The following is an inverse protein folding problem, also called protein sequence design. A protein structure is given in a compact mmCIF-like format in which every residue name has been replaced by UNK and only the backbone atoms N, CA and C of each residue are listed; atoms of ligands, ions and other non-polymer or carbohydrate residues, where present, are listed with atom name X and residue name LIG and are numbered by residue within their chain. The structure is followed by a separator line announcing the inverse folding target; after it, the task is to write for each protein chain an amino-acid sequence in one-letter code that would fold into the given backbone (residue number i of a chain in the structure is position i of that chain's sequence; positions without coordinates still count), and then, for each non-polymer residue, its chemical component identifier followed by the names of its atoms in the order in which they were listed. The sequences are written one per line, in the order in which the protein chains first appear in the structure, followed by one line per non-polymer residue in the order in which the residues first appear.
data_IF_894898453498
#
_entry.id   IF_894898453498
#
_cell.length_a   1.000
_cell.length_b   1.000
_cell.length_c   1.000
_cell.angle_alpha   90.00
_cell.angle_beta   90.00
_cell.angle_gamma   90.00
#
_symmetry.space_group_name_H-M   'P 1'
#
loop_
_entity.id
_entity.type
_entity.pdbx_description
1 polymer ?
#
# COMPACT_ATOMS: atom_id res chain seq x y z
N UNK A 1 -31.28 11.22 1.53
CA UNK A 1 -30.53 12.12 1.85
C UNK A 1 -29.91 10.59 3.26
N UNK A 2 -31.05 9.96 3.45
CA UNK A 2 -31.03 8.76 4.10
C UNK A 2 -30.14 7.31 2.76
N UNK A 3 -30.56 7.01 1.74
CA UNK A 3 -30.44 5.89 1.34
C UNK A 3 -28.61 5.83 0.36
N UNK A 4 -28.20 7.36 0.24
CA UNK A 4 -26.93 7.37 -0.07
C UNK A 4 -26.08 6.89 0.85
N UNK A 5 -26.38 6.85 2.14
CA UNK A 5 -24.96 5.87 3.14
C UNK A 5 -25.46 4.61 3.04
N UNK A 6 -26.79 3.71 2.99
CA UNK A 6 -26.69 2.58 2.67
C UNK A 6 -25.87 2.04 1.74
N UNK A 7 -25.73 2.97 0.29
CA UNK A 7 -25.18 1.90 -0.50
C UNK A 7 -23.82 1.79 -0.47
N UNK A 8 -23.24 3.18 0.42
CA UNK A 8 -21.67 2.82 0.44
C UNK A 8 -21.21 2.24 1.46
N UNK A 9 -22.60 2.03 2.60
CA UNK A 9 -22.12 1.18 3.49
C UNK A 9 -21.87 -0.77 2.78
N UNK A 10 -23.16 -0.94 1.77
CA UNK A 10 -22.84 -2.02 1.12
C UNK A 10 -21.57 -2.47 0.11
N UNK A 11 -21.34 -1.04 -0.62
CA UNK A 11 -20.22 -1.02 -1.80
C UNK A 11 -18.59 -1.08 -0.50
N UNK A 12 -18.37 -0.76 0.76
CA UNK A 12 -17.58 -1.10 1.54
C UNK A 12 -17.54 -2.65 1.99
N UNK A 13 -18.77 -3.05 2.29
CA UNK A 13 -18.47 -5.02 2.23
C UNK A 13 -18.78 -5.77 1.49
N UNK A 14 -19.15 -5.15 0.30
CA UNK A 14 -18.59 -5.84 -0.95
C UNK A 14 -17.13 -6.35 -1.30
N UNK A 15 -16.54 -4.66 -1.01
CA UNK A 15 -14.94 -4.67 -1.23
C UNK A 15 -14.23 -5.66 -0.26
N UNK A 16 -14.99 -5.37 0.62
CA UNK A 16 -14.01 -6.42 2.25
C UNK A 16 -14.09 -8.04 1.65
N UNK A 17 -15.60 -8.19 1.35
CA UNK A 17 -16.03 -9.68 0.76
C UNK A 17 -14.77 -10.10 -0.37
N UNK A 18 -14.59 -9.42 -1.50
CA UNK A 18 -13.71 -9.54 -2.50
C UNK A 18 -12.64 -9.81 -2.40
N UNK A 19 -12.21 -9.24 -1.17
CA UNK A 19 -10.79 -9.09 -1.14
C UNK A 19 -10.66 -10.41 0.10
N UNK A 20 -11.57 -10.95 1.08
CA UNK A 20 -11.52 -12.23 1.22
C UNK A 20 -11.40 -13.35 0.62
N UNK A 21 -12.51 -13.20 -0.48
CA UNK A 21 -12.56 -14.60 -1.52
C UNK A 21 -10.92 -14.71 -2.10
N UNK A 22 -10.87 -13.38 -2.35
CA UNK A 22 -9.53 -13.74 -3.11
C UNK A 22 -8.25 -14.17 -2.53
N UNK A 23 -8.53 -14.10 -1.16
CA UNK A 23 -7.38 -14.38 -0.50
C UNK A 23 -7.34 -15.82 0.13
N UNK A 24 -8.90 -16.49 0.15
CA UNK A 24 -9.32 -17.40 0.19
C UNK A 24 -8.64 -18.31 -1.34
N UNK A 25 -8.71 -17.75 -2.32
CA UNK A 25 -8.63 -18.56 -3.37
C UNK A 25 -6.89 -18.99 -4.03
N UNK A 26 -6.32 -17.98 -3.22
CA UNK A 26 -4.74 -17.76 -3.08
C UNK A 26 -4.49 -19.22 -2.61
N UNK A 27 -5.12 -19.46 -1.26
CA UNK A 27 -4.91 -20.59 -0.24
C UNK A 27 -5.53 -21.82 -1.03
N UNK A 28 -6.31 -21.94 -1.75
CA UNK A 28 -6.70 -23.29 -2.31
C UNK A 28 -5.95 -23.36 -3.65
N UNK A 29 -5.32 -22.15 -3.74
CA UNK A 29 -4.30 -22.90 -5.25
C UNK A 29 -3.23 -23.46 -5.07
N UNK A 30 -2.73 -23.12 -3.66
CA UNK A 30 -1.62 -23.30 -3.33
C UNK A 30 -1.69 -24.98 -2.75
N UNK A 31 -2.68 -25.80 -2.86
CA UNK A 31 -3.10 -27.32 -2.43
C UNK A 31 -3.45 -28.19 -3.32
N UNK A 32 -3.46 -26.98 -4.62
CA UNK A 32 -4.17 -28.13 -5.77
C UNK A 32 -2.74 -29.80 -6.72
N UNK A 33 -1.81 -29.58 -5.80
CA UNK A 33 -0.39 -30.68 -6.25
C UNK A 33 -0.79 -31.34 -5.24
N UNK A 34 -1.35 -32.02 -4.65
CA UNK A 34 -0.90 -33.06 -3.47
C UNK A 34 -2.16 -33.94 -3.58
N UNK A 35 -1.56 -35.20 -3.47
CA UNK A 35 -2.37 -36.39 -3.86
C UNK A 35 -3.65 -36.65 -2.68
N UNK A 36 -4.74 -37.18 -2.80
CA UNK A 36 -5.97 -36.90 -2.54
C UNK A 36 -5.73 -37.45 -0.62
N UNK A 37 -5.31 -38.72 -0.13
CA UNK A 37 -5.24 -39.00 0.85
C UNK A 37 -4.54 -38.39 1.85
N UNK A 38 -3.77 -37.27 1.64
CA UNK A 38 -3.07 -36.18 2.25
C UNK A 38 -3.71 -34.86 2.63
N UNK A 39 -4.23 -34.49 1.44
CA UNK A 39 -5.64 -33.31 1.39
C UNK A 39 -6.62 -33.00 2.21
N UNK A 40 -7.60 -34.43 2.64
CA UNK A 40 -8.40 -34.92 3.57
C UNK A 40 -7.83 -34.34 5.03
N UNK A 41 -6.71 -35.33 5.36
CA UNK A 41 -6.02 -34.88 7.01
C UNK A 41 -5.82 -33.74 7.08
N UNK A 42 -5.51 -32.73 5.61
CA UNK A 42 -4.59 -31.17 6.40
C UNK A 42 -5.95 -30.24 5.73
N UNK A 43 -7.13 -31.08 5.98
CA UNK A 43 -8.58 -30.12 5.67
C UNK A 43 -9.15 -30.11 7.28
N UNK A 44 -8.88 -31.46 7.59
CA UNK A 44 -9.10 -31.71 8.74
C UNK A 44 -8.85 -30.55 10.22
N UNK A 45 -7.44 -30.64 9.89
CA UNK A 45 -6.82 -30.17 10.62
C UNK A 45 -7.05 -28.34 10.44
N UNK A 46 -7.32 -28.07 9.46
CA UNK A 46 -7.16 -26.97 8.80
C UNK A 46 -8.72 -25.97 9.34
N UNK A 47 -9.40 -27.08 9.52
CA UNK A 47 -11.07 -26.90 10.36
C UNK A 47 -10.64 -26.99 11.92
N UNK A 48 -10.05 -27.13 12.18
CA UNK A 48 -9.74 -27.11 13.51
C UNK A 48 -9.25 -25.72 14.24
N UNK A 49 -7.84 -25.60 13.48
CA UNK A 49 -7.04 -24.19 13.39
C UNK A 49 -7.88 -23.01 12.84
N UNK A 50 -8.83 -23.17 12.35
CA UNK A 50 -9.73 -22.22 11.93
C UNK A 50 -10.69 -21.98 13.12
N UNK A 51 -11.25 -22.71 13.82
CA UNK A 51 -12.08 -23.05 14.70
C UNK A 51 -11.42 -22.23 16.00
N UNK A 52 -10.05 -22.39 16.38
CA UNK A 52 -9.07 -21.79 17.10
C UNK A 52 -8.90 -20.25 17.19
N UNK A 53 -8.78 -20.47 16.12
CA UNK A 53 -7.93 -18.92 15.33
C UNK A 53 -9.39 -17.65 15.44
N UNK A 54 -10.44 -18.42 15.05
CA UNK A 54 -12.18 -17.42 15.31
C UNK A 54 -12.42 -17.23 16.66
N UNK A 55 -11.65 -18.45 17.70
CA UNK A 55 -12.35 -17.98 19.28
C UNK A 55 -11.35 -17.04 20.07
N UNK A 56 -10.24 -16.21 19.26
CA UNK A 56 -9.64 -14.96 20.04
C UNK A 56 -9.23 -14.01 18.88
N UNK A 57 -10.39 -13.62 17.88
CA UNK A 57 -11.09 -12.32 16.85
C UNK A 57 -12.13 -12.01 16.80
N UNK A 58 -13.09 -12.56 17.84
CA UNK A 58 -14.52 -12.12 17.49
C UNK A 58 -14.22 -10.58 17.16
N UNK A 59 -14.66 -9.93 16.16
CA UNK A 59 -14.63 -8.59 16.02
C UNK A 59 -16.07 -8.05 17.04
N UNK A 60 -16.42 -6.96 17.42
CA UNK A 60 -17.56 -6.63 18.39
C UNK A 60 -18.77 -6.80 17.42
N UNK A 61 -19.60 -7.66 18.44
CA UNK A 61 -20.79 -7.86 17.84
C UNK A 61 -21.28 -6.85 16.87
N UNK A 62 -21.59 -6.85 15.63
CA UNK A 62 -22.08 -5.87 14.87
C UNK A 62 -23.90 -6.03 14.82
N UNK A 63 -24.11 -4.70 15.25
CA UNK A 63 -25.54 -4.63 15.92
C UNK A 63 -26.63 -5.56 14.71
N UNK A 64 -27.67 -5.92 15.27
CA UNK A 64 -28.60 -7.46 14.79
C UNK A 64 -29.51 -6.75 13.66
N UNK A 65 -29.45 -5.17 13.94
CA UNK A 65 -30.12 -4.46 12.86
C UNK A 65 -30.57 -4.44 11.42
N UNK A 66 -29.08 -4.69 10.65
CA UNK A 66 -29.20 -4.85 9.15
C UNK A 66 -29.42 -6.33 8.54
N UNK A 67 -30.35 -6.22 8.07
CA UNK A 67 -30.87 -7.86 7.41
C UNK A 67 -30.29 -8.36 5.99
N UNK A 68 -28.70 -8.23 6.69
CA UNK A 68 -28.04 -8.55 5.13
C UNK A 68 -27.74 -9.92 4.67
N UNK A 69 -28.45 -10.95 5.38
CA UNK A 69 -28.90 -12.30 4.72
C UNK A 69 -30.13 -11.79 3.65
N UNK A 70 -30.92 -10.94 3.59
CA UNK A 70 -32.03 -10.98 2.57
C UNK A 70 -31.32 -9.67 1.59
N UNK A 71 -30.36 -8.76 1.93
CA UNK A 71 -30.14 -8.47 0.94
C UNK A 71 -28.99 -9.29 -0.08
N UNK A 72 -28.22 -10.05 0.34
CA UNK A 72 -27.51 -11.30 -0.52
C UNK A 72 -28.06 -12.12 -1.19
N UNK A 73 -29.68 -11.90 -0.28
CA UNK A 73 -30.54 -13.49 -0.91
C UNK A 73 -31.34 -12.49 -2.15
N UNK A 74 -31.19 -11.19 -1.86
CA UNK A 74 -31.73 -10.64 -3.23
C UNK A 74 -31.04 -10.11 -4.34
N UNK A 75 -29.57 -9.90 -4.24
CA UNK A 75 -28.29 -9.93 -5.03
C UNK A 75 -28.25 -11.40 -5.90
N UNK A 76 -28.74 -12.18 -5.28
CA UNK A 76 -28.16 -13.57 -6.01
C UNK A 76 -29.15 -13.77 -6.52
N UNK A 77 -30.54 -13.56 -6.51
CA UNK A 77 -31.88 -13.99 -7.21
C UNK A 77 -31.82 -12.85 -8.66
N UNK A 78 -30.78 -11.72 -8.20
CA UNK A 78 -31.37 -10.72 -9.53
C UNK A 78 -30.05 -11.37 -10.36
N UNK A 79 -28.94 -11.49 -9.54
CA UNK A 79 -27.89 -12.73 -10.67
C UNK A 79 -28.00 -13.37 -11.08
N UNK A 80 -29.02 -14.35 -10.92
CA UNK A 80 -30.00 -16.08 -11.26
C UNK A 80 -30.60 -15.62 -12.74
N UNK A 81 -31.49 -14.33 -11.84
CA UNK A 81 -32.72 -13.59 -13.32
C UNK A 81 -32.06 -13.51 -14.51
N UNK A 82 -30.69 -12.50 -14.47
CA UNK A 82 -29.48 -11.99 -15.23
C UNK A 82 -29.36 -13.54 -15.91
N UNK A 83 -29.68 -13.89 -17.32
CA UNK A 83 -28.65 -14.90 -17.73
C UNK A 83 -27.42 -14.19 -18.47
N UNK A 84 -26.44 -15.14 -18.36
CA UNK A 84 -24.87 -14.90 -18.37
C UNK A 84 -24.47 -13.96 -19.99
N UNK A 85 -25.31 -13.75 -20.67
CA UNK A 85 -24.95 -13.13 -21.64
C UNK A 85 -24.95 -11.65 -21.27
N UNK A 86 -25.50 -11.17 -20.08
CA UNK A 86 -25.54 -9.38 -20.01
C UNK A 86 -25.07 -9.61 -18.84
N UNK A 87 -24.24 -10.26 -18.03
CA UNK A 87 -23.36 -10.20 -17.19
C UNK A 87 -22.32 -9.28 -17.38
N UNK A 88 -21.20 -9.31 -18.37
CA UNK A 88 -20.10 -8.87 -18.98
C UNK A 88 -20.26 -7.57 -18.80
N UNK A 89 -21.35 -6.94 -19.47
CA UNK A 89 -21.78 -5.89 -19.72
C UNK A 89 -22.06 -4.95 -19.01
N UNK A 90 -23.16 -5.69 -17.84
CA UNK A 90 -22.82 -4.67 -16.41
C UNK A 90 -21.78 -5.02 -15.67
N UNK A 91 -20.75 -5.68 -15.42
CA UNK A 91 -19.78 -5.73 -14.91
C UNK A 91 -18.43 -4.90 -15.34
N UNK A 92 -18.82 -4.82 -16.81
CA UNK A 92 -17.46 -3.52 -17.59
C UNK A 92 -18.12 -2.22 -17.22
N UNK A 93 -19.46 -1.52 -16.53
CA UNK A 93 -19.81 -0.78 -16.17
C UNK A 93 -19.70 -0.18 -14.89
N UNK A 94 -19.63 -1.26 -14.09
CA UNK A 94 -19.26 -1.24 -12.30
C UNK A 94 -17.84 -0.82 -12.80
N UNK A 95 -17.19 -1.57 -13.16
CA UNK A 95 -15.58 -0.97 -13.47
C UNK A 95 -15.30 -0.12 -13.32
N UNK A 96 -16.33 0.53 -14.84
CA UNK A 96 -16.11 1.84 -15.22
C UNK A 96 -16.41 2.89 -14.51
N UNK A 97 -17.18 3.01 -13.62
CA UNK A 97 -17.98 3.25 -12.47
C UNK A 97 -17.25 3.41 -11.20
N UNK A 98 -16.33 2.35 -10.90
CA UNK A 98 -15.39 2.10 -9.70
C UNK A 98 -13.81 3.29 -9.61
N UNK A 99 -13.57 2.64 -11.07
CA UNK A 99 -12.14 3.22 -11.54
C UNK A 99 -12.68 4.96 -11.71
N UNK A 100 -13.53 5.70 -12.06
CA UNK A 100 -13.73 7.08 -11.55
C UNK A 100 -13.63 7.45 -10.38
N UNK A 101 -14.55 6.87 -9.03
CA UNK A 101 -14.68 7.21 -7.68
C UNK A 101 -13.16 6.86 -7.40
N UNK A 102 -12.41 5.59 -7.56
CA UNK A 102 -11.18 5.96 -7.26
C UNK A 102 -10.34 6.94 -7.87
N UNK A 103 -10.22 7.67 -9.29
CA UNK A 103 -9.67 8.41 -9.59
C UNK A 103 -9.93 9.65 -8.73
N UNK A 104 -11.30 9.88 -7.99
CA UNK A 104 -11.86 11.08 -7.01
C UNK A 104 -11.62 10.78 -5.92
N UNK A 105 -11.00 9.98 -5.43
CA UNK A 105 -10.66 9.59 -3.74
C UNK A 105 -9.14 9.49 -3.73
N UNK A 106 -8.41 9.44 -4.86
CA UNK A 106 -7.26 9.66 -4.81
C UNK A 106 -6.60 10.95 -4.80
N UNK A 107 -7.49 12.28 -5.45
CA UNK A 107 -7.39 13.50 -5.61
C UNK A 107 -7.26 14.26 -4.40
N UNK A 108 -7.50 13.37 -3.32
CA UNK A 108 -7.09 14.45 -2.11
C UNK A 108 -6.20 13.96 -1.34
N UNK A 109 -5.65 13.01 -1.90
CA UNK A 109 -4.14 12.76 -1.00
C UNK A 109 -3.04 13.35 -1.49
N UNK A 110 -2.96 14.09 -3.15
CA UNK A 110 -2.29 14.33 -4.11
C UNK A 110 -1.62 15.78 -3.33
N UNK A 111 -0.14 15.95 -2.76
CA UNK A 111 0.55 16.80 -2.56
C UNK A 111 1.07 17.96 -3.20
N UNK A 112 0.91 19.50 -3.15
CA UNK A 112 1.24 20.03 -4.52
C UNK A 112 2.16 21.24 -3.83
N UNK A 113 2.22 20.67 -2.58
CA UNK A 113 2.96 22.10 -1.94
C UNK A 113 4.83 21.57 -1.82
N UNK A 114 5.50 20.35 -2.07
CA UNK A 114 6.35 20.01 -2.49
C UNK A 114 7.05 20.71 -4.13
N UNK A 115 8.81 20.78 -4.08
CA UNK A 115 9.06 20.54 -5.34
C UNK A 115 8.91 19.67 -6.52
N UNK A 116 9.12 20.24 -7.60
CA UNK A 116 9.20 18.97 -8.62
C UNK A 116 10.66 18.28 -8.52
N UNK A 117 10.60 16.83 -8.65
CA UNK A 117 12.40 16.10 -8.33
C UNK A 117 12.59 15.98 -9.48
N UNK A 118 13.86 16.39 -10.31
CA UNK A 118 14.44 15.18 -10.69
C UNK A 118 15.56 14.20 -10.96
N UNK A 119 15.88 13.06 -11.31
CA UNK A 119 16.69 12.06 -11.26
C UNK A 119 18.19 12.94 -11.65
N UNK A 120 19.29 12.67 -10.31
CA UNK A 120 20.59 13.62 -10.38
C UNK A 120 20.18 14.65 -9.15
N UNK A 121 19.08 15.15 -8.94
CA UNK A 121 19.38 16.06 -7.88
C UNK A 121 19.45 15.82 -6.57
N UNK A 122 20.67 16.73 -6.13
CA UNK A 122 20.65 16.72 -4.55
C UNK A 122 19.39 16.91 -3.70
N UNK A 123 19.04 16.55 -2.60
CA UNK A 123 17.75 16.73 -2.17
C UNK A 123 18.39 16.40 -0.68
N UNK A 124 17.73 17.45 0.69
CA UNK A 124 17.35 16.60 1.89
C UNK A 124 15.85 16.56 1.94
N UNK A 125 15.56 14.92 2.69
CA UNK A 125 14.51 14.92 2.80
C UNK A 125 13.81 15.17 4.43
N UNK A 126 13.34 15.43 5.14
CA UNK A 126 12.81 15.86 6.33
C UNK A 126 11.73 14.80 6.76
N UNK A 127 11.55 13.90 7.08
CA UNK A 127 10.67 12.62 7.93
C UNK A 127 10.16 12.65 9.51
N UNK A 128 8.76 12.76 9.87
CA UNK A 128 8.51 12.50 10.51
C UNK A 128 8.78 11.06 11.28
N UNK A 129 9.49 10.71 12.41
CA UNK A 129 10.18 9.61 12.98
C UNK A 129 9.27 9.69 14.13
N UNK A 130 8.41 8.51 14.54
CA UNK A 130 7.88 8.35 15.67
C UNK A 130 8.78 7.41 16.26
N UNK A 131 9.59 7.56 17.00
CA UNK A 131 10.61 6.50 17.66
C UNK A 131 9.37 5.76 19.10
N UNK A 132 9.18 4.74 18.90
CA UNK A 132 7.93 3.89 20.07
C UNK A 132 9.08 4.10 21.17
N UNK A 133 10.03 4.23 21.34
CA UNK A 133 10.44 4.11 22.76
C UNK A 133 10.12 5.87 23.94
N UNK A 134 9.21 6.54 23.29
CA UNK A 134 9.47 7.81 23.87
C UNK A 134 7.43 7.30 24.49
N UNK A 135 7.27 6.08 25.11
CA UNK A 135 5.94 5.61 25.66
C UNK A 135 6.45 6.22 27.29
N UNK A 136 7.15 6.03 27.97
CA UNK A 136 7.52 5.91 29.37
C UNK A 136 8.01 7.03 30.04
N UNK A 137 7.38 8.24 29.85
CA UNK A 137 6.99 9.26 30.94
C UNK A 137 6.63 10.58 30.72
N UNK A 138 5.63 10.64 31.32
CA UNK A 138 4.65 11.46 31.67
C UNK A 138 4.90 13.07 30.74
N UNK A 139 3.41 13.14 30.72
CA UNK A 139 3.26 14.69 30.15
C UNK A 139 2.79 14.45 28.72
N UNK A 140 1.81 15.27 28.30
CA UNK A 140 0.36 15.28 27.11
C UNK A 140 1.22 16.03 25.92
N UNK A 141 1.72 14.79 24.78
CA UNK A 141 1.96 15.95 23.40
C UNK A 141 3.49 14.70 23.03
N UNK A 142 3.03 13.73 22.71
CA UNK A 142 4.14 13.14 22.12
C UNK A 142 4.60 13.86 20.50
N UNK A 143 5.59 14.46 20.60
CA UNK A 143 6.04 15.30 19.37
C UNK A 143 7.15 14.90 18.73
N UNK A 144 6.24 14.52 17.44
CA UNK A 144 7.89 13.35 16.54
C UNK A 144 8.60 14.01 16.16
N UNK A 145 10.08 13.32 16.37
CA UNK A 145 11.39 13.77 16.03
C UNK A 145 11.21 13.77 14.29
N UNK A 146 12.02 14.81 13.92
CA UNK A 146 12.32 15.03 12.33
C UNK A 146 13.83 14.41 11.80
N UNK A 147 13.69 13.44 11.11
CA UNK A 147 14.86 12.55 10.49
C UNK A 147 15.08 13.12 9.38
N UNK A 148 16.57 13.15 9.23
CA UNK A 148 17.30 14.67 7.83
C UNK A 148 17.67 13.51 6.84
N UNK A 149 17.32 12.60 5.91
CA UNK A 149 17.97 12.29 4.78
C UNK A 149 18.41 13.24 3.52
N UNK A 150 19.58 13.30 4.00
CA UNK A 150 20.21 13.66 2.75
C UNK A 150 21.01 13.26 1.65
N UNK A 151 20.83 13.20 0.77
CA UNK A 151 21.28 12.26 -0.86
C UNK A 151 21.01 12.63 -2.02
N UNK A 152 21.12 12.01 -3.02
CA UNK A 152 20.91 11.98 -4.51
C UNK A 152 19.81 11.33 -5.05
N UNK A 153 18.99 11.80 -6.01
CA UNK A 153 17.80 10.99 -6.24
C UNK A 153 18.68 10.12 -7.52
N UNK A 154 18.64 9.08 -7.13
CA UNK A 154 18.94 7.80 -8.22
C UNK A 154 17.64 7.48 -8.98
N UNK A 155 16.42 7.03 -8.61
CA UNK A 155 15.44 7.03 -9.66
C UNK A 155 14.29 7.17 -9.20
N UNK A 156 13.04 7.36 -10.27
CA UNK A 156 11.89 7.95 -10.18
C UNK A 156 10.54 6.92 -10.44
N UNK A 157 9.36 6.91 -10.02
CA UNK A 157 8.28 5.75 -10.81
C UNK A 157 6.97 6.53 -10.42
N UNK A 158 6.26 6.36 -11.81
CA UNK A 158 4.90 7.50 -11.84
C UNK A 158 4.71 8.55 -10.95
N UNK A 159 5.53 9.80 -11.58
CA UNK A 159 5.69 10.88 -11.39
C UNK A 159 3.81 11.12 -11.31
N UNK A 160 3.20 11.21 -11.90
CA UNK A 160 1.95 11.89 -12.18
C UNK A 160 1.12 11.32 -11.15
N UNK A 161 0.91 10.15 -10.90
CA UNK A 161 0.10 9.09 -9.85
C UNK A 161 0.20 9.18 -8.41
N UNK A 162 -1.01 9.05 -7.49
CA UNK A 162 -0.62 8.97 -6.23
C UNK A 162 0.32 7.98 -5.59
N UNK A 163 1.10 6.84 -6.19
CA UNK A 163 2.11 6.35 -6.11
C UNK A 163 3.46 6.46 -6.84
N UNK A 164 3.30 7.89 -6.51
CA UNK A 164 4.77 8.49 -7.05
C UNK A 164 5.83 8.22 -5.98
N UNK A 165 6.74 7.48 -6.71
CA UNK A 165 7.85 7.22 -5.44
C UNK A 165 9.09 7.73 -6.17
N UNK A 166 9.96 8.37 -5.28
CA UNK A 166 11.56 8.74 -5.88
C UNK A 166 12.32 7.49 -4.60
N UNK A 167 13.37 7.39 -4.98
CA UNK A 167 14.57 6.45 -4.50
C UNK A 167 16.13 8.04 -3.88
N UNK A 168 16.16 7.96 -3.25
CA UNK A 168 17.48 8.69 -2.75
C UNK A 168 18.59 7.86 -1.99
N UNK A 169 19.91 7.88 -2.79
CA UNK A 169 20.85 7.03 -2.30
C UNK A 169 22.00 8.56 -1.43
N UNK A 170 22.00 7.68 -0.05
CA UNK A 170 22.97 8.72 0.82
C UNK A 170 23.80 7.61 0.67
N UNK A 171 25.40 8.62 0.75
CA UNK A 171 26.82 8.03 1.32
C UNK A 171 26.75 8.10 2.97
N UNK A 172 26.93 7.50 3.94
CA UNK A 172 26.78 6.83 5.10
C UNK A 172 28.39 7.36 5.70
N UNK A 173 27.73 8.54 6.88
CA UNK A 173 29.48 9.27 7.42
C UNK A 173 29.11 7.81 8.45
N UNK A 174 30.70 6.90 8.62
CA UNK A 174 31.06 5.84 9.26
C UNK A 174 32.29 5.12 9.19
N UNK A 175 32.30 4.47 9.88
CA UNK A 175 33.42 3.10 9.78
C UNK A 175 33.35 2.70 8.98
N UNK A 176 31.78 2.35 9.02
CA UNK A 176 31.52 1.06 8.16
C UNK A 176 30.45 2.61 6.73
N UNK A 177 31.75 2.74 5.63
CA UNK A 177 31.18 3.42 4.44
C UNK A 177 30.06 2.64 4.09
N UNK A 178 29.10 2.14 4.23
CA UNK A 178 27.78 1.66 3.46
C UNK A 178 27.08 2.77 2.49
N UNK A 179 26.74 2.64 1.74
CA UNK A 179 25.75 3.31 0.93
C UNK A 179 24.44 2.65 0.87
N UNK A 180 23.71 3.76 1.62
CA UNK A 180 21.93 3.53 1.91
C UNK A 180 21.30 4.46 0.97
N UNK A 181 20.47 2.97 0.19
CA UNK A 181 19.19 3.70 -0.65
C UNK A 181 18.04 3.49 0.49
N UNK A 182 17.02 4.81 0.26
CA UNK A 182 15.74 4.64 0.88
C UNK A 182 15.03 4.98 -0.29
N UNK A 183 13.93 4.60 -0.07
CA UNK A 183 12.42 4.86 -0.98
C UNK A 183 11.56 5.72 -0.75
N UNK A 184 10.99 6.95 -1.31
CA UNK A 184 9.72 7.54 -0.40
C UNK A 184 8.75 7.55 -1.37
N UNK A 185 7.49 7.35 -0.86
CA UNK A 185 6.59 7.98 -1.58
C UNK A 185 6.13 9.70 -1.39
N UNK A 186 5.98 10.39 -2.95
CA UNK A 186 6.15 11.66 -2.41
C UNK A 186 4.81 12.41 -2.06
N UNK A 187 3.73 11.99 -1.77
CA UNK A 187 2.71 12.23 -1.45
C UNK A 187 2.18 11.36 0.06
N UNK A 188 3.45 10.99 0.50
CA UNK A 188 3.20 10.39 2.34
C UNK A 188 3.15 11.31 3.10
N UNK A 189 2.41 11.47 4.12
CA UNK A 189 1.91 12.35 4.90
C UNK A 189 3.22 12.56 5.93
N UNK A 190 4.34 11.29 6.02
CA UNK A 190 5.31 11.44 7.06
C UNK A 190 5.84 12.32 6.31
N UNK A 191 6.43 12.72 4.87
CA UNK A 191 6.98 13.59 4.53
C UNK A 191 6.90 14.94 4.98
N UNK A 192 8.03 15.48 5.85
CA UNK A 192 7.27 16.91 6.37
C UNK A 192 8.17 18.30 4.96
N UNK A 193 8.97 18.03 4.60
CA UNK A 193 9.26 18.87 3.22
C UNK A 193 10.39 18.02 2.79
N UNK A 194 10.44 18.52 1.64
CA UNK A 194 11.63 18.01 0.63
C UNK A 194 12.67 19.27 0.00
N UNK A 195 14.09 19.55 0.71
CA UNK A 195 14.35 20.75 -0.26
C UNK A 195 15.68 20.44 -0.91
N UNK A 196 16.01 20.85 -2.22
CA UNK A 196 16.58 21.00 -2.99
C UNK A 196 18.08 21.37 -2.55
N UNK A 197 19.16 20.99 -2.27
CA UNK A 197 20.56 21.52 -2.31
C UNK A 197 21.32 21.55 -3.82
N UNK A 198 21.04 21.08 -4.55
CA UNK A 198 21.64 21.29 -6.21
C UNK A 198 21.43 19.71 -6.40
N UNK A 199 22.19 19.73 -7.69
CA UNK A 199 22.31 18.78 -8.81
C UNK A 199 23.44 18.07 -8.98
N UNK A 200 23.12 16.92 -9.47
CA UNK A 200 24.89 16.20 -9.43
C UNK A 200 25.66 17.14 -10.82
N UNK A 201 26.94 17.40 -10.69
CA UNK A 201 27.81 17.94 -11.88
C UNK A 201 28.05 17.68 -13.07
N UNK A 202 27.66 16.33 -13.27
CA UNK A 202 27.59 15.63 -14.40
C UNK A 202 26.15 15.49 -15.24
N UNK A 203 26.09 15.43 -16.33
CA UNK A 203 24.72 15.28 -17.35
C UNK A 203 24.43 13.96 -16.56
N UNK A 204 23.13 13.74 -16.61
CA UNK A 204 22.17 12.84 -16.37
C UNK A 204 21.50 12.83 -17.86
N UNK A 205 21.33 11.53 -18.16
CA UNK A 205 21.40 11.35 -19.59
C UNK A 205 20.70 10.01 -19.17
N UNK A 206 20.36 9.44 -18.65
CA UNK A 206 20.10 7.97 -17.50
C UNK A 206 19.03 7.96 -16.94
N UNK A 207 17.21 7.71 -17.36
CA UNK A 207 16.12 7.63 -15.94
C UNK A 207 16.78 6.85 -14.92
N UNK A 208 17.47 6.54 -14.39
CA UNK A 208 17.60 5.48 -13.07
C UNK A 208 19.38 5.70 -12.81
N UNK A 209 19.91 6.14 -12.20
CA UNK A 209 21.63 6.10 -11.78
C UNK A 209 21.76 5.03 -10.86
N UNK A 210 21.49 3.97 -10.69
CA UNK A 210 22.07 1.88 -10.18
C UNK A 210 23.39 2.52 -10.46
N UNK A 211 24.03 2.96 -11.00
CA UNK A 211 25.97 2.90 -11.28
C UNK A 211 26.43 3.47 -10.15
N UNK A 212 25.67 4.58 -9.41
CA UNK A 212 26.44 5.36 -8.58
C UNK A 212 26.19 4.51 -7.37
N UNK A 213 25.37 3.38 -6.89
CA UNK A 213 25.45 2.33 -6.11
C UNK A 213 27.00 1.85 -6.02
N UNK A 214 27.12 1.30 -7.53
CA UNK A 214 28.54 0.36 -7.59
C UNK A 214 29.87 1.59 -7.76
N UNK A 215 29.25 2.81 -7.83
CA UNK A 215 30.94 3.76 -7.83
C UNK A 215 31.28 4.21 -6.61
N UNK A 216 29.97 4.17 -5.90
CA UNK A 216 30.48 4.57 -4.29
C UNK A 216 31.13 2.98 -3.70
N UNK A 217 30.82 1.91 -4.14
CA UNK A 217 30.97 0.61 -3.37
C UNK A 217 32.41 0.54 -4.38
N UNK A 218 32.76 0.85 -5.48
CA UNK A 218 34.06 0.78 -5.61
C UNK A 218 35.02 1.63 -5.53
N UNK A 219 34.41 2.97 -4.89
CA UNK A 219 35.53 4.18 -4.28
C UNK A 219 35.90 3.84 -2.74
N UNK A 220 35.06 2.88 -2.42
CA UNK A 220 35.37 2.25 -0.78
C UNK A 220 36.62 1.24 -0.92
N UNK A 221 36.79 0.42 -1.89
CA UNK A 221 38.07 -0.51 -1.68
C UNK A 221 39.27 -0.30 -2.54
N UNK A 222 39.62 0.96 -3.00
CA UNK A 222 40.26 1.51 -3.71
C UNK A 222 40.98 2.79 -2.72
N UNK A 223 40.13 3.69 -1.19
CA UNK A 223 41.04 4.21 -0.22
C UNK A 223 41.10 3.30 1.35
#
# INVERSE_FOLDING_TARGET
IKEMGLVEEVKELIRVFTNHLNKLADKVSQYQDIPSTESERMLEKLSGDIKNEVGQNTPPPIPADQNFDGVLSSIGEIFKAIGDSNKSELFADVDGALSNEQSKGDKQYFRTDLPSLQVGDKVEVATKNFRQSEKEKNDSVLKPRLAHFKGTVIAQRNQNQISYTFSVLKDSKGRDKLAIRSTFSYHSPFIVSVKKTGKIMRKVCRAKLNYLEKELAEKKDNE
#
